data_IF_083671016633
#
_entry.id   IF_083671016633
#
_cell.length_a   1.000
_cell.length_b   1.000
_cell.length_c   1.000
_cell.angle_alpha   90.00
_cell.angle_beta   90.00
_cell.angle_gamma   90.00
#
_symmetry.space_group_name_H-M   'P 1'
#
loop_
_entity.id
_entity.type
_entity.pdbx_description
1 polymer ?
#
# COMPACT_ATOMS: atom_id res chain seq x y z
N UNK A 1 -44.90 -6.00 2.37
CA UNK A 1 -44.00 -4.62 1.33
C UNK A 1 -42.57 -4.64 1.86
N UNK A 2 -42.18 -5.09 1.32
CA UNK A 2 -40.34 -4.73 1.40
C UNK A 2 -39.89 -3.45 0.88
N UNK A 3 -39.92 -2.90 1.65
CA UNK A 3 -39.16 -1.59 1.50
C UNK A 3 -37.76 -2.11 0.63
N UNK A 4 -37.42 -1.62 -0.34
CA UNK A 4 -35.89 -1.97 -1.24
C UNK A 4 -35.16 -0.69 -0.29
N UNK A 5 -34.53 -1.18 0.01
CA UNK A 5 -33.15 -0.34 0.46
C UNK A 5 -32.55 0.06 -1.10
N UNK A 6 -32.61 1.19 -1.56
CA UNK A 6 -32.00 1.86 -2.23
C UNK A 6 -30.40 1.11 -2.29
N UNK A 7 -29.54 1.06 -3.59
CA UNK A 7 -27.92 0.76 -3.43
C UNK A 7 -27.43 1.64 -3.05
N UNK A 8 -26.29 2.09 -2.35
CA UNK A 8 -25.25 2.85 -2.14
C UNK A 8 -24.82 3.47 -3.35
N UNK A 9 -25.04 4.72 -3.89
CA UNK A 9 -24.30 5.23 -5.21
C UNK A 9 -22.51 5.64 -4.82
N UNK A 10 -21.79 5.66 -6.08
CA UNK A 10 -20.62 5.82 -5.45
C UNK A 10 -20.67 6.92 -7.03
N UNK A 11 -21.18 7.55 -7.76
CA UNK A 11 -20.64 8.53 -8.80
C UNK A 11 -20.41 9.75 -8.06
N UNK A 12 -20.49 10.51 -6.91
CA UNK A 12 -19.90 11.26 -6.08
C UNK A 12 -18.26 11.23 -6.17
N UNK A 13 -17.38 11.79 -7.00
CA UNK A 13 -15.85 11.38 -6.32
C UNK A 13 -15.82 11.53 -4.77
N UNK A 14 -16.06 12.63 -4.15
CA UNK A 14 -16.23 13.14 -2.83
C UNK A 14 -16.40 11.91 -1.68
N UNK A 15 -17.35 11.25 -2.50
CA UNK A 15 -17.76 10.16 -1.93
C UNK A 15 -16.88 9.31 -1.52
N UNK A 16 -15.77 9.09 -2.44
CA UNK A 16 -14.76 7.50 -2.73
C UNK A 16 -13.52 9.06 -2.05
N UNK A 17 -13.03 10.11 -2.22
CA UNK A 17 -12.30 10.87 -1.11
C UNK A 17 -12.43 10.65 -0.05
N UNK A 18 -13.62 10.68 0.42
CA UNK A 18 -13.70 10.72 2.03
C UNK A 18 -13.65 9.41 2.92
N UNK A 19 -14.13 7.92 1.94
CA UNK A 19 -13.37 7.00 2.61
C UNK A 19 -11.88 6.99 2.41
N UNK A 20 -11.10 7.17 1.58
CA UNK A 20 -9.95 7.45 1.20
C UNK A 20 -9.07 7.99 2.70
N UNK A 21 -10.05 9.23 2.39
CA UNK A 21 -9.15 10.46 3.71
C UNK A 21 -9.73 9.56 5.22
N UNK A 22 -10.88 8.71 4.80
CA UNK A 22 -10.85 8.29 6.60
C UNK A 22 -9.59 7.65 6.79
N UNK A 23 -9.73 6.44 5.97
CA UNK A 23 -8.08 5.80 6.48
C UNK A 23 -6.75 6.16 6.50
N UNK A 24 -6.52 7.22 5.36
CA UNK A 24 -5.48 8.03 5.10
C UNK A 24 -4.75 8.48 6.83
N UNK A 25 -5.94 8.98 7.51
CA UNK A 25 -5.76 9.36 8.94
C UNK A 25 -4.90 8.64 9.68
N UNK A 26 -3.83 8.87 10.32
CA UNK A 26 -3.04 7.83 11.15
C UNK A 26 -3.51 7.04 11.81
N UNK A 27 -4.59 7.94 12.64
CA UNK A 27 -5.23 6.97 13.59
C UNK A 27 -6.31 5.60 13.13
N UNK A 28 -6.34 6.07 12.13
CA UNK A 28 -7.20 4.60 11.50
C UNK A 28 -6.85 3.77 10.29
N UNK A 29 -5.40 3.98 10.09
CA UNK A 29 -4.72 3.35 9.23
C UNK A 29 -3.84 2.06 9.60
N UNK A 30 -3.45 1.96 11.16
CA UNK A 30 -3.53 0.62 12.25
C UNK A 30 -4.94 -0.15 12.65
N UNK A 31 -6.19 0.35 11.62
CA UNK A 31 -7.62 -0.71 11.69
C UNK A 31 -7.40 -1.38 10.45
N UNK A 32 -6.34 -0.96 9.69
CA UNK A 32 -5.96 -1.70 8.68
C UNK A 32 -5.39 -3.10 8.70
N UNK A 33 -6.17 -4.63 8.15
CA UNK A 33 -5.85 -5.40 9.07
C UNK A 33 -4.66 -6.51 7.43
N UNK A 34 -3.80 -7.29 7.66
CA UNK A 34 -2.98 -7.50 6.57
C UNK A 34 -3.69 -7.74 5.33
N UNK A 35 -2.72 -6.87 4.82
CA UNK A 35 -2.80 -6.89 3.00
C UNK A 35 -3.49 -5.64 2.78
N UNK A 36 -3.43 -4.91 3.68
CA UNK A 36 -4.41 -3.09 3.99
C UNK A 36 -6.22 -3.02 3.42
N UNK A 37 -6.45 -4.31 4.70
CA UNK A 37 -7.69 -4.80 4.26
C UNK A 37 -8.51 -3.92 5.54
N UNK A 38 -9.63 -3.34 5.91
CA UNK A 38 -10.44 -2.68 6.44
C UNK A 38 -11.42 -4.14 7.59
N UNK A 39 -10.93 -3.27 8.61
CA UNK A 39 -11.86 -4.47 9.92
C UNK A 39 -12.88 -4.42 9.91
N UNK A 40 -13.60 -5.24 10.45
CA UNK A 40 -15.62 -4.68 10.75
C UNK A 40 -15.54 -3.64 11.67
N UNK A 41 -14.84 -3.49 12.58
CA UNK A 41 -14.94 -2.38 13.41
C UNK A 41 -14.15 -0.78 12.71
N UNK A 42 -13.10 -1.00 11.62
CA UNK A 42 -13.22 -0.15 10.69
C UNK A 42 -14.08 0.77 9.90
N UNK A 43 -14.55 -0.72 9.76
CA UNK A 43 -16.04 -0.45 8.34
C UNK A 43 -17.53 0.45 9.10
N UNK A 44 -17.37 -0.10 10.35
CA UNK A 44 -18.66 0.38 10.91
C UNK A 44 -18.41 2.56 11.33
N UNK A 45 -17.06 2.38 11.57
CA UNK A 45 -16.69 3.56 11.94
C UNK A 45 -16.54 4.78 10.22
N UNK A 46 -15.61 3.96 9.41
CA UNK A 46 -16.09 4.57 8.45
C UNK A 46 -17.37 4.99 8.19
N UNK A 47 -18.70 4.36 7.78
CA UNK A 47 -19.73 4.77 7.81
C UNK A 47 -20.77 5.67 8.28
N UNK A 48 -20.05 5.89 10.18
CA UNK A 48 -20.37 6.59 10.85
C UNK A 48 -20.12 7.98 10.46
N UNK A 49 -18.60 7.90 9.74
CA UNK A 49 -17.67 9.03 9.78
C UNK A 49 -18.38 9.44 8.14
N UNK A 50 -18.90 8.96 7.84
CA UNK A 50 -19.33 9.40 6.44
C UNK A 50 -21.10 9.50 6.60
N UNK A 51 -21.52 9.27 7.35
CA UNK A 51 -22.95 9.61 7.83
C UNK A 51 -22.64 11.09 7.88
N UNK A 52 -21.97 11.38 9.03
CA UNK A 52 -21.76 12.63 9.59
C UNK A 52 -21.30 13.90 8.44
N UNK A 53 -20.56 13.54 7.54
CA UNK A 53 -19.40 13.97 7.28
C UNK A 53 -19.62 14.78 5.53
N UNK A 54 -20.60 13.60 5.24
CA UNK A 54 -21.28 13.32 3.79
C UNK A 54 -22.53 13.35 3.66
N UNK A 55 -23.35 14.72 3.11
CA UNK A 55 -24.75 14.65 2.39
C UNK A 55 -25.14 13.32 1.24
N UNK A 56 -25.89 12.71 1.68
CA UNK A 56 -26.48 11.45 0.72
C UNK A 56 -27.26 12.29 -0.61
N UNK A 57 -26.13 12.76 -1.21
CA UNK A 57 -27.04 13.17 -2.50
C UNK A 57 -28.05 12.18 -3.34
N UNK A 58 -27.32 10.93 -3.34
CA UNK A 58 -28.07 10.08 -4.32
C UNK A 58 -27.54 8.04 -3.71
N UNK A 59 -28.67 7.54 -4.01
CA UNK A 59 -28.89 6.13 -3.58
C UNK A 59 -29.03 5.78 -2.33
N UNK A 60 -28.87 4.55 -1.76
CA UNK A 60 -28.74 4.45 -0.24
C UNK A 60 -27.68 4.66 0.86
N UNK A 61 -27.72 4.37 1.73
CA UNK A 61 -26.97 4.78 2.85
C UNK A 61 -25.91 4.34 2.46
N UNK A 62 -24.18 4.64 2.77
CA UNK A 62 -23.04 4.19 2.66
C UNK A 62 -22.62 3.15 4.10
N UNK A 63 -23.25 2.10 3.67
CA UNK A 63 -23.45 1.11 5.21
C UNK A 63 -21.60 0.63 5.07
N UNK A 64 -21.46 0.06 6.05
CA UNK A 64 -19.72 -1.15 6.62
C UNK A 64 -19.70 -1.45 5.00
N UNK A 65 -20.74 -2.49 4.78
CA UNK A 65 -20.93 -3.39 3.34
C UNK A 65 -20.34 -2.67 2.15
N UNK A 66 -21.00 -1.64 2.29
CA UNK A 66 -20.97 -0.93 1.04
C UNK A 66 -19.36 -0.12 0.76
N UNK A 67 -19.37 0.67 1.91
CA UNK A 67 -17.91 0.67 2.22
C UNK A 67 -16.72 -0.32 1.81
N UNK A 68 -17.05 -1.43 2.38
CA UNK A 68 -15.99 -2.77 2.25
C UNK A 68 -15.92 -2.58 0.78
N UNK A 69 -17.10 -3.08 0.03
CA UNK A 69 -17.20 -3.36 -1.38
C UNK A 69 -16.52 -2.40 -2.32
N UNK A 70 -16.82 -1.16 -1.83
CA UNK A 70 -15.97 0.28 -2.21
C UNK A 70 -14.22 0.22 -2.22
N UNK A 71 -14.00 -0.15 -0.76
CA UNK A 71 -12.33 -0.46 -0.75
C UNK A 71 -11.98 -1.33 -1.67
N UNK A 72 -12.25 -2.03 -1.77
CA UNK A 72 -11.83 -3.57 -2.66
C UNK A 72 -11.77 -3.03 -4.22
N UNK A 73 -13.01 -1.86 -4.88
CA UNK A 73 -12.76 -1.48 -5.72
C UNK A 73 -11.50 -0.17 -6.09
N UNK A 74 -11.24 0.21 -5.05
CA UNK A 74 -10.26 1.30 -4.46
C UNK A 74 -9.00 0.62 -4.83
N UNK A 75 -9.01 -0.18 -4.22
CA UNK A 75 -7.28 -1.52 -3.93
C UNK A 75 -7.19 -1.65 -5.78
N UNK A 76 -8.22 -2.12 -5.96
CA UNK A 76 -8.44 -2.84 -7.87
C UNK A 76 -8.10 -2.25 -8.64
N UNK A 77 -8.15 -0.47 -8.70
CA UNK A 77 -7.89 0.00 -9.56
C UNK A 77 -6.19 0.26 -9.14
N UNK A 78 -6.00 0.93 -8.09
CA UNK A 78 -4.68 1.17 -6.90
C UNK A 78 -3.61 0.20 -7.97
N UNK A 79 -4.21 -1.70 -8.07
CA UNK A 79 -3.27 -2.47 -8.35
C UNK A 79 -2.88 -2.13 -9.59
N UNK A 80 -4.14 -2.22 -10.51
CA UNK A 80 -4.12 -2.09 -11.83
C UNK A 80 -2.96 -0.92 -12.61
N UNK A 81 -3.20 0.40 -11.72
CA UNK A 81 -2.58 1.49 -12.32
C UNK A 81 -1.25 1.38 -12.03
N UNK A 82 -0.92 0.54 -10.79
CA UNK A 82 0.43 0.24 -10.42
C UNK A 82 1.33 -0.43 -11.40
N UNK A 83 0.46 -1.80 -11.24
CA UNK A 83 0.86 -2.47 -12.66
C UNK A 83 1.44 -1.84 -13.91
N UNK A 84 0.57 -1.01 -14.26
CA UNK A 84 0.79 -0.38 -15.73
C UNK A 84 2.02 0.53 -15.16
N UNK A 85 2.10 1.11 -14.21
CA UNK A 85 3.47 2.19 -14.29
C UNK A 85 5.07 1.04 -13.92
N UNK A 86 4.58 0.21 -13.42
CA UNK A 86 5.47 -1.00 -13.42
C UNK A 86 6.23 -1.66 -14.53
N UNK A 87 5.40 -1.49 -15.74
CA UNK A 87 5.25 -2.16 -16.78
C UNK A 87 4.91 -3.94 -16.72
N UNK A 88 3.95 -4.04 -15.68
CA UNK A 88 3.99 -5.33 -15.03
C UNK A 88 2.30 -5.75 -15.95
N UNK A 89 1.83 -4.58 -16.45
CA UNK A 89 0.44 -5.00 -16.76
C UNK A 89 0.29 -6.15 -17.91
N UNK A 90 0.26 -7.51 -18.05
CA UNK A 90 -0.20 -8.18 -19.55
C UNK A 90 -1.33 -7.48 -20.04
N UNK A 91 -0.96 -7.13 -21.30
CA UNK A 91 -1.96 -6.40 -22.50
C UNK A 91 -1.65 -4.72 -22.11
N UNK A 92 -1.13 -4.48 -21.88
CA UNK A 92 -1.11 -2.81 -21.44
C UNK A 92 0.72 -2.47 -22.20
N UNK A 93 1.08 -3.59 -23.36
CA UNK A 93 2.25 -3.47 -23.79
C UNK A 93 2.13 -2.34 -24.60
N UNK A 94 2.50 -0.94 -24.90
CA UNK A 94 2.10 0.18 -25.45
C UNK A 94 1.03 1.20 -25.32
N UNK A 95 0.58 1.38 -23.92
CA UNK A 95 0.13 2.50 -23.17
C UNK A 95 1.41 2.73 -22.03
N UNK A 96 1.24 3.66 -21.92
CA UNK A 96 1.80 4.68 -20.43
C UNK A 96 0.47 5.00 -19.75
N UNK A 97 0.99 5.33 -18.62
CA UNK A 97 0.03 5.83 -17.08
C UNK A 97 0.77 7.03 -16.86
N UNK A 98 -0.33 7.74 -16.79
CA UNK A 98 0.63 9.66 -16.07
C UNK A 98 -0.65 10.31 -15.19
N UNK A 99 -0.07 10.77 -14.39
CA UNK A 99 -1.22 11.01 -13.17
C UNK A 99 -2.39 12.07 -13.42
N UNK A 100 -1.61 12.71 -14.56
CA UNK A 100 -2.20 14.33 -14.81
C UNK A 100 -3.16 13.53 -15.77
N UNK A 101 -2.97 13.10 -17.10
CA UNK A 101 -3.42 12.89 -18.43
C UNK A 101 -3.29 11.27 -18.37
N UNK A 102 -3.79 10.12 -17.38
CA UNK A 102 -4.21 9.07 -17.92
C UNK A 102 -3.42 8.63 -18.65
N UNK A 103 -3.82 7.56 -19.39
CA UNK A 103 -3.74 7.42 -20.72
C UNK A 103 -3.43 7.92 -21.88
N UNK A 104 -3.50 8.69 -21.88
CA UNK A 104 -3.46 10.11 -22.68
C UNK A 104 -3.92 9.65 -24.16
N UNK A 105 -5.24 9.23 -24.24
CA UNK A 105 -5.55 9.15 -25.36
C UNK A 105 -6.49 9.67 -26.12
N UNK A 106 -6.10 9.80 -27.19
CA UNK A 106 -6.40 10.97 -28.42
C UNK A 106 -7.12 10.45 -29.76
N UNK A 107 -7.64 11.18 -30.26
CA UNK A 107 -8.35 10.85 -31.84
C UNK A 107 -7.56 9.76 -32.32
N UNK A 108 -6.53 9.64 -32.48
CA UNK A 108 -5.55 8.91 -33.45
C UNK A 108 -5.30 7.48 -32.49
N UNK A 109 -5.38 7.01 -31.72
CA UNK A 109 -5.42 5.80 -30.94
C UNK A 109 -6.72 5.18 -30.06
N UNK A 110 -8.02 6.24 -30.39
CA UNK A 110 -8.93 5.81 -29.70
C UNK A 110 -9.64 3.95 -29.84
N UNK A 111 -9.15 4.01 -31.36
CA UNK A 111 -9.74 2.17 -31.62
C UNK A 111 -8.68 1.34 -30.64
N UNK A 112 -7.30 1.32 -30.87
CA UNK A 112 -6.61 0.31 -29.94
C UNK A 112 -6.94 0.76 -28.44
N UNK A 113 -7.22 1.68 -27.96
CA UNK A 113 -8.00 2.02 -26.72
C UNK A 113 -9.39 1.18 -26.28
N UNK A 114 -10.12 1.74 -27.40
CA UNK A 114 -11.51 0.77 -27.44
C UNK A 114 -10.71 -0.91 -27.40
N UNK A 115 -10.18 -1.46 -28.19
CA UNK A 115 -10.06 -2.76 -28.08
C UNK A 115 -9.05 -3.30 -26.71
N UNK A 116 -8.57 -2.22 -26.27
CA UNK A 116 -7.90 -2.52 -24.64
C UNK A 116 -8.94 -2.42 -23.35
N UNK A 117 -9.80 -1.35 -23.33
CA UNK A 117 -10.98 -1.24 -22.39
C UNK A 117 -11.60 -2.30 -22.35
N UNK A 118 -12.04 -3.16 -23.96
CA UNK A 118 -13.18 -3.87 -23.83
C UNK A 118 -12.89 -5.36 -23.30
N UNK A 119 -11.34 -5.47 -22.89
CA UNK A 119 -10.90 -6.31 -21.90
C UNK A 119 -10.39 -5.74 -20.24
N UNK A 120 -10.07 -5.11 -20.50
CA UNK A 120 -10.08 -4.57 -19.31
C UNK A 120 -10.83 -2.90 -19.06
N UNK A 121 -11.62 -3.61 -18.54
CA UNK A 121 -12.84 -2.11 -18.02
C UNK A 121 -12.50 -1.19 -16.74
N UNK A 122 -11.57 -2.06 -16.19
CA UNK A 122 -11.24 -1.18 -15.08
C UNK A 122 -10.20 0.62 -15.51
N UNK A 123 -9.63 -0.09 -16.46
CA UNK A 123 -9.11 1.33 -17.14
C UNK A 123 -9.88 2.40 -17.88
N UNK A 124 -11.37 1.82 -18.11
CA UNK A 124 -11.78 2.88 -19.17
C UNK A 124 -11.98 4.55 -18.40
N UNK A 125 -11.92 4.92 -17.27
CA UNK A 125 -12.14 5.72 -16.39
C UNK A 125 -11.06 7.02 -16.93
N UNK A 126 -9.95 6.45 -17.21
CA UNK A 126 -9.00 7.02 -16.81
C UNK A 126 -8.70 7.04 -18.44
N UNK A 127 -9.08 7.42 -19.27
CA UNK A 127 -8.67 7.39 -20.68
C UNK A 127 -7.34 8.95 -21.03
N UNK A 128 -8.10 10.06 -20.41
CA UNK A 128 -7.53 10.99 -20.21
C UNK A 128 -7.21 11.65 -19.52
N UNK A 129 -7.73 11.33 -18.44
CA UNK A 129 -7.41 11.60 -16.81
C UNK A 129 -6.99 10.73 -15.95
N UNK A 130 -5.92 11.09 -14.85
CA UNK A 130 -5.53 10.41 -14.23
C UNK A 130 -6.32 10.32 -13.14
N UNK A 131 -6.27 9.38 -12.15
CA UNK A 131 -6.90 9.20 -10.99
C UNK A 131 -5.76 9.71 -9.72
N UNK A 132 -6.68 10.87 -9.17
CA UNK A 132 -6.29 12.13 -8.47
C UNK A 132 -6.22 11.27 -6.64
N UNK A 133 -6.21 9.98 -6.44
CA UNK A 133 -6.21 9.50 -5.13
C UNK A 133 -5.17 8.17 -5.25
N UNK A 134 -4.51 8.11 -6.17
CA UNK A 134 -3.34 7.19 -6.31
C UNK A 134 -2.22 7.20 -5.21
N UNK A 135 -1.93 8.71 -5.33
CA UNK A 135 -0.81 8.66 -4.13
C UNK A 135 -1.17 8.62 -2.49
N UNK A 136 -2.91 9.12 -1.95
CA UNK A 136 -3.03 9.03 -1.13
C UNK A 136 -3.33 7.47 -0.59
N UNK A 137 -3.97 6.78 -1.43
CA UNK A 137 -4.01 5.00 -1.90
C UNK A 137 -2.50 4.59 -1.35
N UNK A 138 -1.34 5.07 -2.41
CA UNK A 138 -0.39 4.62 -2.22
C UNK A 138 0.35 4.44 -0.93
N UNK A 139 0.91 5.65 0.01
CA UNK A 139 0.53 5.34 1.17
C UNK A 139 0.00 4.55 2.24
N UNK A 140 -1.59 4.89 1.78
CA UNK A 140 -2.40 3.57 2.48
C UNK A 140 -1.48 2.23 2.30
N UNK A 141 -1.48 1.78 1.55
CA UNK A 141 -1.22 0.72 0.86
C UNK A 141 0.03 0.31 -0.10
N UNK A 142 1.57 0.45 0.77
CA UNK A 142 2.79 0.41 0.47
C UNK A 142 3.18 -0.67 -0.82
N UNK A 143 3.12 -0.29 -1.34
CA UNK A 143 3.49 -1.28 -2.57
C UNK A 143 4.18 -2.43 -2.13
N UNK A 144 3.59 -3.62 -1.88
CA UNK A 144 4.21 -4.84 -0.91
C UNK A 144 5.05 -5.41 -1.59
N UNK A 145 6.05 -5.19 -2.22
CA UNK A 145 7.38 -5.83 -1.85
C UNK A 145 7.26 -7.01 -1.81
N UNK A 146 6.69 -8.14 -3.05
CA UNK A 146 6.60 -9.53 -2.59
C UNK A 146 8.05 -10.52 -2.41
N UNK A 147 8.30 -10.50 -0.94
CA UNK A 147 9.39 -11.01 -0.53
C UNK A 147 10.48 -10.25 -0.37
N UNK A 148 10.85 -10.19 1.47
CA UNK A 148 11.88 -10.31 2.31
C UNK A 148 11.44 -11.05 3.67
N UNK A 149 10.82 -11.78 4.23
CA UNK A 149 10.92 -12.07 5.44
C UNK A 149 12.43 -12.20 5.32
N UNK A 150 12.85 -11.87 6.15
CA UNK A 150 13.81 -11.89 6.99
C UNK A 150 13.57 -11.96 8.39
N UNK A 151 13.28 -13.32 8.96
CA UNK A 151 13.03 -13.71 10.28
C UNK A 151 14.22 -14.27 10.64
N UNK A 152 15.35 -13.20 11.13
CA UNK A 152 16.60 -13.61 11.38
C UNK A 152 16.17 -14.59 13.23
N UNK A 153 16.13 -15.96 12.91
CA UNK A 153 15.60 -16.80 13.99
C UNK A 153 17.06 -16.62 14.36
N UNK A 154 17.05 -15.90 15.91
CA UNK A 154 17.97 -15.90 17.42
C UNK A 154 17.25 -16.93 17.81
N UNK A 155 17.60 -18.39 17.06
CA UNK A 155 17.38 -19.53 17.58
C UNK A 155 18.87 -19.63 18.73
N UNK A 156 19.18 -20.02 20.00
CA UNK A 156 18.82 -20.21 21.28
C UNK A 156 19.77 -20.55 22.28
N UNK A 157 19.69 -20.02 23.36
CA UNK A 157 20.66 -20.43 24.69
C UNK A 157 20.63 -19.09 26.04
N UNK A 158 19.17 -19.31 26.63
CA UNK A 158 19.51 -19.21 28.00
C UNK A 158 20.25 -20.06 28.70
N UNK A 159 20.68 -19.49 30.28
CA UNK A 159 21.73 -19.90 30.74
C UNK A 159 23.07 -20.32 31.62
N UNK A 160 23.54 -19.13 32.04
CA UNK A 160 24.61 -19.36 33.21
C UNK A 160 25.67 -20.51 32.86
N UNK A 161 26.51 -19.85 33.62
CA UNK A 161 27.82 -20.52 34.09
C UNK A 161 28.96 -21.07 33.63
N UNK A 162 30.43 -20.63 33.77
CA UNK A 162 31.17 -21.80 34.10
C UNK A 162 32.32 -22.53 33.12
N UNK A 163 33.33 -21.79 32.81
CA UNK A 163 34.63 -22.71 32.76
C UNK A 163 35.71 -23.77 32.00
N UNK A 164 36.94 -23.36 31.65
CA UNK A 164 37.95 -24.52 31.42
C UNK A 164 37.86 -24.33 30.40
N UNK A 165 38.89 -23.59 29.57
CA UNK A 165 40.39 -23.83 28.85
C UNK A 165 40.63 -24.85 28.28
N UNK A 166 41.75 -25.27 27.31
CA UNK A 166 43.37 -25.04 27.54
C UNK A 166 43.55 -24.66 25.50
N UNK A 167 44.44 -24.29 25.68
CA UNK A 167 45.57 -24.82 24.55
C UNK A 167 45.52 -25.15 23.26
N UNK A 168 46.68 -24.94 22.33
CA UNK A 168 47.95 -24.74 22.63
C UNK A 168 48.34 -23.95 21.01
N UNK A 169 49.63 -23.42 21.21
CA UNK A 169 50.55 -23.39 20.26
C UNK A 169 50.96 -22.03 19.71
N UNK A 170 52.21 -20.61 20.05
CA UNK A 170 53.23 -21.55 20.10
C UNK A 170 53.85 -20.55 18.43
N UNK A 171 54.99 -19.45 19.79
CA UNK A 171 56.10 -18.89 18.77
C UNK A 171 56.66 -17.89 19.78
N UNK A 172 57.53 -18.46 20.24
CA UNK A 172 59.03 -17.70 20.81
C UNK A 172 59.62 -16.46 19.64
N UNK A 173 60.35 -15.66 19.85
CA UNK A 173 61.22 -15.49 21.02
C UNK A 173 61.58 -14.05 20.09
N UNK A 174 61.81 -13.73 21.58
CA UNK A 174 62.98 -12.39 21.84
C UNK A 174 63.34 -10.75 21.24
N UNK A 175 62.79 -9.91 20.85
CA UNK A 175 63.48 -8.67 21.58
C UNK A 175 63.32 -7.39 22.28
N UNK A 176 64.74 -6.98 23.24
CA UNK A 176 64.62 -6.46 24.41
C UNK A 176 64.11 -4.85 24.13
N UNK A 177 63.81 -4.34 25.20
CA UNK A 177 63.67 -3.15 25.85
C UNK A 177 64.32 -1.89 25.74
N UNK A 178 63.94 -0.78 25.43
CA UNK A 178 64.43 0.27 25.64
C UNK A 178 63.14 1.67 25.85
N UNK A 179 63.13 1.77 27.52
CA UNK A 179 62.80 3.29 27.86
C UNK A 179 63.00 4.52 27.14
N UNK A 180 62.76 5.19 26.83
CA UNK A 180 62.84 6.80 27.64
C UNK A 180 61.57 7.54 27.48
N UNK A 181 61.27 8.12 28.66
CA UNK A 181 60.53 9.11 29.06
C UNK A 181 60.73 10.83 28.53
N UNK A 182 60.23 11.46 27.75
CA UNK A 182 60.12 12.56 27.94
C UNK A 182 59.02 13.24 28.18
N UNK A 183 58.89 14.11 28.96
CA UNK A 183 57.83 15.22 29.76
C UNK A 183 57.72 16.36 28.97
N UNK A 184 56.34 16.80 29.16
CA UNK A 184 55.80 18.16 29.15
C UNK A 184 56.68 19.34 29.44
N UNK A 185 57.65 20.18 28.49
CA UNK A 185 56.81 21.77 29.20
C UNK A 185 56.29 21.95 28.14
#
# INVERSE_FOLDING_TARGET
MGRGVSDADWSNPEDTGAVIQFFFKAENRGKLGQGGNPTKAALNECAAYLAKNQEVKKGGPKTAGAIGTRWRKIKSIFEAILAVKQKKFVGASGWNYDDETGFGVTESNIDEWNDFVRTHTIFKPFATKGWEFFDEVQEILPATTRGNSIHSPSILGDHSSSLHSSSLHSSSLHFTLSLDEASRF
#
